data_IF_688676838447
#
_entry.id   IF_688676838447
#
_cell.length_a   1.000
_cell.length_b   1.000
_cell.length_c   1.000
_cell.angle_alpha   90.00
_cell.angle_beta   90.00
_cell.angle_gamma   90.00
#
_symmetry.space_group_name_H-M   'P 1'
#
loop_
_entity.id
_entity.type
_entity.pdbx_description
1 polymer ?
#
# COMPACT_ATOMS: atom_id res chain seq x y z
N UNK A 1 -1.05 -22.42 -7.03
CA UNK A 1 -0.85 -21.25 -6.96
C UNK A 1 0.42 -21.37 -7.29
N UNK A 2 1.33 -20.51 -8.21
CA UNK A 2 2.60 -20.31 -8.60
C UNK A 2 2.95 -19.56 -7.95
N UNK A 3 4.23 -19.92 -7.26
CA UNK A 3 5.05 -19.51 -6.07
C UNK A 3 5.42 -18.21 -6.70
N UNK A 4 5.23 -17.23 -5.55
CA UNK A 4 5.65 -15.38 -5.68
C UNK A 4 6.70 -15.06 -6.69
N UNK A 5 6.97 -14.84 -7.52
CA UNK A 5 8.54 -14.31 -8.10
C UNK A 5 9.02 -13.36 -7.37
N UNK A 6 10.03 -13.69 -6.55
CA UNK A 6 11.01 -13.08 -5.34
C UNK A 6 11.37 -11.72 -6.62
N UNK A 7 11.13 -10.47 -5.91
CA UNK A 7 11.80 -9.37 -6.68
C UNK A 7 13.33 -9.36 -7.07
N UNK A 8 13.53 -8.84 -8.22
CA UNK A 8 14.72 -9.18 -8.39
C UNK A 8 15.44 -8.50 -7.84
N UNK A 9 17.00 -8.55 -7.47
CA UNK A 9 17.67 -7.45 -6.92
C UNK A 9 19.23 -7.19 -7.48
N UNK A 10 19.40 -6.46 -7.44
CA UNK A 10 20.62 -5.30 -8.44
C UNK A 10 21.61 -4.22 -7.12
N UNK A 11 22.10 -4.06 -8.14
CA UNK A 11 23.27 -3.63 -7.41
C UNK A 11 22.51 -1.52 -7.25
N UNK A 12 23.34 -0.76 -6.52
CA UNK A 12 22.57 0.51 -6.72
C UNK A 12 23.16 1.31 -7.80
N UNK A 13 24.66 0.70 -8.18
CA UNK A 13 24.98 1.18 -9.79
C UNK A 13 24.37 0.75 -10.76
N UNK A 14 23.90 -0.42 -10.74
CA UNK A 14 22.76 -0.90 -11.62
C UNK A 14 21.58 -0.27 -12.12
N UNK A 15 21.08 0.29 -10.92
CA UNK A 15 19.80 1.04 -10.81
C UNK A 15 20.31 2.37 -11.11
N UNK A 16 21.36 2.85 -11.45
CA UNK A 16 21.84 4.27 -11.73
C UNK A 16 22.19 4.84 -10.44
N UNK A 17 22.01 4.60 -9.20
CA UNK A 17 22.41 5.13 -8.01
C UNK A 17 23.67 5.02 -7.11
N UNK A 18 24.15 5.46 -6.81
CA UNK A 18 25.50 5.29 -6.44
C UNK A 18 25.43 5.15 -4.69
N UNK A 19 25.93 3.41 -4.51
CA UNK A 19 25.96 3.22 -3.10
C UNK A 19 26.24 4.12 -2.11
N UNK A 20 27.18 4.74 -2.58
CA UNK A 20 27.65 5.86 -1.36
C UNK A 20 26.33 7.18 -0.95
N UNK A 21 25.07 7.31 -2.11
CA UNK A 21 24.25 7.71 -1.78
C UNK A 21 23.12 7.21 -1.06
N UNK A 22 23.16 5.95 -1.19
CA UNK A 22 22.63 4.90 -0.67
C UNK A 22 23.18 4.97 0.90
N UNK A 23 24.08 4.40 0.91
CA UNK A 23 24.79 4.53 2.84
C UNK A 23 24.48 6.19 3.36
N UNK A 24 24.25 7.03 2.71
CA UNK A 24 24.25 8.34 3.28
C UNK A 24 22.89 8.61 3.65
N UNK A 25 21.64 8.01 3.21
CA UNK A 25 20.11 7.66 3.21
C UNK A 25 19.99 6.85 4.31
N UNK A 26 20.63 6.03 4.26
CA UNK A 26 20.39 4.93 5.55
C UNK A 26 21.20 5.20 7.03
N UNK A 27 22.29 5.99 6.76
CA UNK A 27 23.03 6.75 7.84
C UNK A 27 22.07 7.92 8.60
N UNK A 28 21.44 8.51 7.37
CA UNK A 28 20.59 9.75 7.87
C UNK A 28 19.17 9.18 8.66
N UNK A 29 18.51 8.27 8.15
CA UNK A 29 17.00 7.69 8.48
C UNK A 29 17.49 7.15 10.38
N UNK A 30 19.13 6.74 10.60
CA UNK A 30 19.47 6.05 12.09
C UNK A 30 19.78 7.04 12.88
N UNK A 31 19.77 8.09 12.62
CA UNK A 31 19.69 9.68 13.59
C UNK A 31 18.12 9.94 13.55
N UNK A 32 17.46 9.81 12.41
CA UNK A 32 15.80 10.05 13.03
C UNK A 32 15.38 9.59 14.61
N UNK A 33 14.60 10.21 14.88
CA UNK A 33 13.74 9.88 16.05
C UNK A 33 12.55 8.51 15.98
N UNK A 34 12.27 8.10 14.44
CA UNK A 34 11.81 7.35 14.08
C UNK A 34 12.25 6.05 14.11
N UNK A 35 11.61 5.10 14.82
CA UNK A 35 11.84 3.38 15.33
C UNK A 35 11.76 2.48 13.91
N UNK A 36 13.37 2.96 13.02
CA UNK A 36 13.04 2.00 11.73
C UNK A 36 13.23 0.34 11.95
N UNK A 37 12.32 -0.10 11.31
CA UNK A 37 11.85 -1.82 11.54
C UNK A 37 12.70 -2.44 10.08
N UNK A 38 12.77 -1.47 8.85
CA UNK A 38 13.15 -2.41 7.16
C UNK A 38 13.43 -1.52 6.61
N UNK A 39 13.96 -1.22 5.71
CA UNK A 39 14.36 -0.33 4.10
C UNK A 39 14.03 -1.14 3.44
N UNK A 40 13.67 -1.23 2.31
CA UNK A 40 13.93 -1.39 1.24
C UNK A 40 13.78 -0.20 -0.30
N UNK A 41 14.08 -0.43 -0.79
CA UNK A 41 14.10 1.01 -2.29
C UNK A 41 14.55 -0.18 -3.33
N UNK A 42 13.77 0.22 -4.45
CA UNK A 42 13.81 -0.02 -6.02
C UNK A 42 13.14 0.94 -6.67
N UNK A 43 13.91 0.20 -7.96
CA UNK A 43 13.70 0.99 -9.18
C UNK A 43 13.33 0.03 -10.67
N UNK A 44 11.96 0.57 -11.45
CA UNK A 44 11.83 -0.07 -12.46
C UNK A 44 11.71 -2.08 -12.38
N UNK A 45 10.94 -2.33 -10.50
CA UNK A 45 10.23 -3.25 -10.44
C UNK A 45 11.63 -4.20 -9.37
N UNK A 46 13.06 -3.54 -10.24
CA UNK A 46 14.16 -4.06 -9.29
C UNK A 46 14.70 -3.64 -8.29
N UNK A 47 15.21 -4.27 -7.35
CA UNK A 47 15.23 -4.58 -6.02
C UNK A 47 16.61 -3.66 -5.44
N UNK A 48 17.41 -2.31 -5.27
CA UNK A 48 18.83 -2.13 -5.26
C UNK A 48 19.47 -1.96 -3.87
N UNK A 49 18.54 -1.56 -2.66
CA UNK A 49 18.78 -1.80 -1.46
C UNK A 49 17.47 -2.35 -0.45
N UNK A 50 18.20 -2.94 0.51
CA UNK A 50 17.26 -3.10 1.47
C UNK A 50 18.24 -3.86 2.44
N UNK A 51 17.51 -3.06 3.58
CA UNK A 51 18.11 -3.58 5.49
C UNK A 51 17.11 -3.32 6.25
N UNK A 52 17.36 -3.99 7.39
CA UNK A 52 16.41 -4.36 8.30
C UNK A 52 16.98 -4.44 10.01
N UNK A 53 16.62 -2.95 10.64
CA UNK A 53 17.04 -3.46 12.21
C UNK A 53 16.65 -3.98 13.29
N UNK A 54 17.75 -4.60 13.92
CA UNK A 54 17.16 -5.62 14.89
C UNK A 54 15.96 -4.85 15.96
N UNK A 55 15.48 -5.69 16.57
CA UNK A 55 15.11 -6.95 15.90
C UNK A 55 14.62 -7.70 14.88
N UNK A 56 14.17 -6.82 13.79
CA UNK A 56 13.28 -6.90 12.90
C UNK A 56 14.29 -7.81 11.58
N UNK A 57 13.45 -7.98 10.64
CA UNK A 57 14.28 -9.04 9.72
C UNK A 57 12.92 -9.15 8.51
N UNK A 58 13.09 -10.06 7.41
CA UNK A 58 12.48 -9.93 5.97
C UNK A 58 11.24 -10.98 6.68
N UNK A 59 11.95 -11.51 7.11
CA UNK A 59 10.50 -12.96 7.36
C UNK A 59 9.37 -12.95 8.64
N UNK A 60 9.68 -11.43 9.17
CA UNK A 60 8.96 -10.71 10.24
C UNK A 60 7.79 -10.58 9.72
N UNK A 61 6.46 -10.85 10.29
CA UNK A 61 4.70 -9.68 9.92
C UNK A 61 5.18 -8.82 10.15
N UNK A 62 5.08 -7.41 9.80
CA UNK A 62 4.62 -6.33 9.91
C UNK A 62 3.56 -5.71 10.21
N UNK A 63 2.79 -5.08 10.73
CA UNK A 63 1.41 -4.24 11.52
C UNK A 63 1.48 -3.06 9.92
N UNK A 64 1.03 -3.08 8.76
CA UNK A 64 1.01 -1.85 7.58
C UNK A 64 0.17 -0.41 8.63
N UNK A 65 -0.54 -0.62 9.41
CA UNK A 65 -1.24 0.35 10.05
C UNK A 65 -1.83 0.88 9.07
N UNK A 66 -1.59 2.20 8.98
CA UNK A 66 -2.84 3.28 7.67
C UNK A 66 -1.92 3.15 6.00
N UNK A 67 -1.10 2.15 5.94
CA UNK A 67 -0.38 1.46 5.00
C UNK A 67 -1.28 0.88 4.06
N UNK A 68 -2.24 0.27 4.63
CA UNK A 68 -2.78 -0.66 4.30
C UNK A 68 -4.42 -0.01 3.43
N UNK A 69 -4.18 1.26 3.60
CA UNK A 69 -5.20 1.79 2.67
C UNK A 69 -4.49 2.34 1.24
N UNK A 70 -3.49 2.15 1.19
CA UNK A 70 -2.99 2.32 -0.23
C UNK A 70 -2.62 0.89 -1.19
N UNK A 71 -2.97 -0.36 -0.27
CA UNK A 71 -3.47 -1.60 -0.93
C UNK A 71 -4.97 -1.38 -1.77
N UNK A 72 -6.08 -1.16 -0.65
CA UNK A 72 -7.41 -0.24 -1.29
C UNK A 72 -7.79 0.37 -1.96
N UNK A 73 -7.13 1.00 -1.77
CA UNK A 73 -6.82 2.18 -3.29
C UNK A 73 -6.38 1.68 -4.00
N UNK A 74 -5.52 1.39 -4.51
CA UNK A 74 -4.73 0.52 -5.81
C UNK A 74 -6.02 -0.80 -6.19
N UNK A 75 -7.07 -1.39 -5.39
CA UNK A 75 -7.38 -2.74 -5.59
C UNK A 75 -8.54 -1.72 -5.93
N UNK A 76 -9.44 -0.81 -5.79
CA UNK A 76 -10.29 0.08 -6.09
C UNK A 76 -9.93 0.67 -7.60
N UNK A 77 -8.69 1.04 -7.97
CA UNK A 77 -8.13 1.89 -8.84
C UNK A 77 -8.02 0.59 -10.11
N UNK A 78 -8.11 -0.90 -9.40
CA UNK A 78 -7.81 -1.44 -10.72
C UNK A 78 -9.59 -2.04 -11.52
N UNK A 79 -10.63 -2.09 -10.29
CA UNK A 79 -12.16 -2.09 -10.38
C UNK A 79 -12.23 -0.80 -11.48
N UNK A 80 -11.73 0.01 -11.23
CA UNK A 80 -12.41 1.09 -11.90
C UNK A 80 -12.00 0.93 -13.29
N UNK A 81 -10.31 0.59 -13.06
CA UNK A 81 -9.86 0.58 -14.91
C UNK A 81 -11.02 -0.56 -15.78
N UNK A 82 -11.43 -1.87 -14.91
CA UNK A 82 -11.93 -2.72 -15.65
C UNK A 82 -13.14 -2.65 -15.45
N UNK A 83 -13.55 -1.28 -15.06
CA UNK A 83 -15.46 -1.13 -15.42
C UNK A 83 -15.98 -1.61 -14.24
N UNK A 84 -15.61 -2.20 -13.52
CA UNK A 84 -16.84 -3.15 -12.40
C UNK A 84 -16.83 -2.06 -11.36
N UNK A 85 -16.46 -0.89 -10.99
CA UNK A 85 -16.88 -0.30 -10.47
C UNK A 85 -16.68 1.52 -10.90
N UNK A 86 -17.42 2.54 -10.36
CA UNK A 86 -17.56 3.97 -10.81
C UNK A 86 -16.63 4.65 -9.03
N UNK A 87 -16.16 5.76 -9.14
CA UNK A 87 -15.93 6.51 -8.24
C UNK A 87 -17.01 7.58 -7.81
N UNK A 88 -17.85 7.73 -8.80
CA UNK A 88 -18.87 8.32 -8.37
C UNK A 88 -20.23 7.49 -8.13
N UNK A 89 -20.05 6.03 -7.91
CA UNK A 89 -20.98 5.29 -7.74
C UNK A 89 -21.20 5.45 -6.31
N UNK A 90 -22.89 5.59 -5.40
CA UNK A 90 -22.68 5.86 -4.43
C UNK A 90 -23.02 4.39 -3.49
N UNK A 91 -22.46 4.57 -2.13
CA UNK A 91 -22.00 3.17 -1.11
C UNK A 91 -23.68 2.71 -1.22
N UNK A 92 -24.55 3.18 -0.68
CA UNK A 92 -26.17 2.88 -0.72
C UNK A 92 -26.53 1.95 -1.57
N UNK A 93 -26.13 2.27 -2.68
CA UNK A 93 -26.62 1.54 -3.78
C UNK A 93 -25.66 0.33 -4.25
N UNK A 94 -24.41 0.13 -3.69
CA UNK A 94 -22.86 -1.17 -3.92
C UNK A 94 -23.43 -1.52 -2.15
N UNK A 95 -24.12 -1.44 -1.30
CA UNK A 95 -24.63 -2.43 -0.42
C UNK A 95 -25.93 -2.53 -0.39
N UNK A 96 -26.87 -2.07 -1.08
CA UNK A 96 -27.97 -2.22 -1.37
C UNK A 96 -28.89 -3.47 -0.57
N UNK A 97 -28.17 -4.61 -0.56
CA UNK A 97 -29.15 -5.95 -0.30
C UNK A 97 -28.65 -5.98 0.97
N UNK A 98 -27.33 -5.91 1.96
CA UNK A 98 -27.09 -5.56 2.91
C UNK A 98 -28.10 -5.17 3.47
N UNK A 99 -27.81 -3.55 3.09
CA UNK A 99 -28.66 -2.92 3.83
C UNK A 99 -30.18 -3.02 3.75
N UNK A 100 -31.05 -4.00 3.09
CA UNK A 100 -32.44 -4.64 2.58
C UNK A 100 -32.39 -5.43 3.71
N UNK A 101 -31.64 -6.07 3.98
CA UNK A 101 -31.36 -7.45 4.88
C UNK A 101 -31.20 -7.32 6.21
N UNK A 102 -30.36 -6.30 6.67
CA UNK A 102 -30.15 -5.90 7.89
C UNK A 102 -30.94 -4.91 8.83
N UNK A 103 -31.69 -4.02 7.69
CA UNK A 103 -33.09 -3.09 7.74
C UNK A 103 -32.44 -2.22 8.40
N UNK A 104 -31.23 -1.92 8.06
CA UNK A 104 -30.09 -0.47 7.93
C UNK A 104 -31.00 0.73 7.81
N UNK A 105 -30.84 1.50 8.71
CA UNK A 105 -31.49 3.03 8.52
C UNK A 105 -30.27 3.86 7.97
N UNK A 106 -30.58 4.20 6.94
CA UNK A 106 -28.94 4.93 6.25
C UNK A 106 -30.02 6.48 6.20
N UNK A 107 -28.92 7.43 7.42
CA UNK A 107 -29.46 8.85 7.24
C UNK A 107 -29.24 9.67 5.91
N UNK A 108 -30.16 10.46 5.17
CA UNK A 108 -29.91 11.33 4.15
C UNK A 108 -28.17 12.22 3.40
N UNK A 109 -28.03 12.31 4.57
CA UNK A 109 -26.84 12.73 3.95
C UNK A 109 -25.65 11.78 4.03
N UNK A 110 -25.88 10.45 4.19
CA UNK A 110 -25.31 9.01 3.99
C UNK A 110 -25.56 8.59 3.07
N UNK A 111 -26.68 9.10 1.67
CA UNK A 111 -27.02 8.71 1.11
C UNK A 111 -26.47 9.33 -0.22
N UNK A 112 -25.44 10.27 -0.03
CA UNK A 112 -24.92 11.07 -0.77
C UNK A 112 -23.67 10.19 -1.20
N UNK A 113 -23.11 9.64 0.08
CA UNK A 113 -21.23 8.92 0.28
C UNK A 113 -21.17 8.12 -1.20
N UNK A 114 -20.14 8.53 -2.39
CA UNK A 114 -19.58 7.87 -2.84
C UNK A 114 -18.23 6.89 -2.83
N UNK A 115 -17.99 6.14 -4.06
CA UNK A 115 -16.64 5.89 -3.40
C UNK A 115 -15.51 6.67 -3.44
N UNK A 116 -15.29 7.56 -4.65
CA UNK A 116 -14.62 9.04 -4.11
C UNK A 116 -14.63 9.61 -2.71
N UNK A 117 -16.08 9.72 -1.99
CA UNK A 117 -15.84 10.16 -0.61
C UNK A 117 -15.06 9.38 0.27
N UNK A 118 -14.89 8.41 0.29
CA UNK A 118 -14.20 7.21 1.49
C UNK A 118 -12.90 6.53 1.20
N UNK A 119 -12.35 7.42 -0.40
CA UNK A 119 -11.02 7.59 -0.42
C UNK A 119 -9.96 8.29 0.01
#
# INVERSE_FOLDING_TARGET
>A
MEAEKALERITPEEAGISSRQVKKCIEELMHETTQMHGFMAARHGKVFAECWWAPFNSEMVHSNHSFGKSYTATAIGIAVTEKKLSLDEKMVDIFKDEIEERKICVPELTKKITVRHVL
#
